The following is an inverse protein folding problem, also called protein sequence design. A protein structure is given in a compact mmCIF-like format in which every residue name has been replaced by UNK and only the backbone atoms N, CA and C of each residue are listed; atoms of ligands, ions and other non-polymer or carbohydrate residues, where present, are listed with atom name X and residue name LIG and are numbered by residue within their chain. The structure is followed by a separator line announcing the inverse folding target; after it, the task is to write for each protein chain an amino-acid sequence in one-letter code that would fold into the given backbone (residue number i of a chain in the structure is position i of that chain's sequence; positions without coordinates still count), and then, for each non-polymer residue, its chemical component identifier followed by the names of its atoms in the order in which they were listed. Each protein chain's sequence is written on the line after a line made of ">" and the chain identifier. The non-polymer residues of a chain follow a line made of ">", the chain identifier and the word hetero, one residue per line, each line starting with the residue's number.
data_IF_390075206605
#
_entry.id   IF_390075206605
#
_cell.length_a   1.000
_cell.length_b   1.000
_cell.length_c   1.000
_cell.angle_alpha   90.00
_cell.angle_beta   90.00
_cell.angle_gamma   90.00
#
_symmetry.space_group_name_H-M   'P 1'
#
loop_
_entity.id
_entity.type
_entity.pdbx_description
1 polymer ?
#
# COMPACT_ATOMS: atom_id res chain seq x y z
N UNK A 1 -11.46 67.12 33.92
CA UNK A 1 -10.19 66.76 33.53
C UNK A 1 -9.82 65.69 34.20
N UNK A 2 -10.49 65.21 34.87
CA UNK A 2 -9.92 63.94 35.89
C UNK A 2 -10.38 62.61 35.56
N UNK A 3 -11.40 62.63 35.13
CA UNK A 3 -12.13 61.19 34.44
C UNK A 3 -11.98 61.30 32.36
N UNK A 4 -11.29 61.94 32.07
CA UNK A 4 -10.65 61.61 31.17
C UNK A 4 -9.37 60.75 30.95
N UNK A 5 -8.74 60.88 32.16
CA UNK A 5 -7.18 60.50 32.71
C UNK A 5 -7.48 58.95 32.99
N UNK A 6 -8.49 58.39 33.70
CA UNK A 6 -8.68 57.55 34.20
C UNK A 6 -9.43 56.53 32.87
N UNK A 7 -10.07 56.61 31.88
CA UNK A 7 -10.64 56.09 30.96
C UNK A 7 -9.33 55.69 30.38
N UNK A 8 -8.38 56.73 29.80
CA UNK A 8 -7.00 56.44 29.33
C UNK A 8 -6.10 55.06 29.82
N UNK A 9 -6.15 55.20 31.32
CA UNK A 9 -4.90 54.71 32.00
C UNK A 9 -5.75 53.31 32.20
N UNK A 10 -7.53 53.12 32.04
CA UNK A 10 -7.56 51.78 31.95
C UNK A 10 -7.42 51.02 30.46
N UNK A 11 -7.72 51.77 29.57
CA UNK A 11 -7.48 51.00 28.04
C UNK A 11 -5.99 51.09 28.20
N UNK A 12 -5.36 51.78 28.55
CA UNK A 12 -3.85 51.33 28.12
C UNK A 12 -3.61 49.88 29.23
N UNK A 13 -3.97 49.89 30.17
CA UNK A 13 -3.95 48.73 31.01
C UNK A 13 -4.45 47.46 30.50
N UNK A 14 -5.73 47.49 29.53
CA UNK A 14 -6.23 46.61 28.98
C UNK A 14 -5.59 46.19 27.96
N UNK A 15 -5.00 46.91 26.69
CA UNK A 15 -3.98 46.72 25.77
C UNK A 15 -2.56 45.87 26.31
N UNK A 16 -2.16 46.65 27.02
CA UNK A 16 -1.13 45.72 27.84
C UNK A 16 -1.43 44.34 28.39
N UNK A 17 -2.84 43.81 29.04
CA UNK A 17 -3.12 42.38 29.59
C UNK A 17 -3.24 41.78 28.50
N UNK A 18 -4.03 42.12 27.12
CA UNK A 18 -4.33 41.17 25.84
C UNK A 18 -2.82 41.12 25.48
N UNK A 19 -1.79 41.82 24.92
CA UNK A 19 -0.67 41.40 24.71
C UNK A 19 0.17 40.89 25.45
N UNK A 20 0.28 40.63 26.49
CA UNK A 20 0.68 39.59 27.49
C UNK A 20 0.31 38.25 27.47
N UNK A 21 -1.22 38.19 27.31
CA UNK A 21 -1.90 36.91 26.80
C UNK A 21 -1.67 36.21 25.55
N UNK A 22 -1.24 37.15 24.71
CA UNK A 22 -1.09 37.00 22.52
C UNK A 22 0.49 36.69 22.47
N UNK A 23 1.13 37.00 23.93
CA UNK A 23 2.49 36.53 23.77
C UNK A 23 3.32 35.20 24.20
N UNK A 24 2.00 34.92 25.32
CA UNK A 24 2.47 33.52 25.74
C UNK A 24 1.79 31.90 25.23
N UNK A 25 1.47 32.11 24.24
CA UNK A 25 0.45 30.87 23.33
C UNK A 25 1.31 30.52 22.29
N UNK A 26 2.68 29.91 22.54
CA UNK A 26 3.35 29.10 21.78
C UNK A 26 4.35 28.55 22.57
N UNK A 27 3.63 27.84 23.05
CA UNK A 27 4.57 26.23 23.94
C UNK A 27 4.52 25.52 22.48
N UNK A 28 5.72 25.38 21.69
CA UNK A 28 6.26 24.18 21.16
C UNK A 28 6.43 22.80 21.95
N UNK A 29 5.33 22.16 21.79
CA UNK A 29 5.18 21.11 22.30
C UNK A 29 6.23 20.26 21.35
N UNK A 30 7.81 20.06 21.88
CA UNK A 30 8.59 19.42 21.05
C UNK A 30 8.40 17.77 22.30
N UNK A 31 7.54 16.97 20.82
CA UNK A 31 7.81 15.85 21.58
C UNK A 31 9.49 15.23 21.25
N UNK A 32 9.80 14.73 22.16
CA UNK A 32 11.66 14.32 21.80
C UNK A 32 11.12 12.96 22.40
N UNK A 33 11.25 12.09 21.12
CA UNK A 33 10.70 10.34 21.19
C UNK A 33 12.11 9.74 21.23
N UNK A 34 12.20 9.77 22.99
CA UNK A 34 13.52 9.19 23.30
C UNK A 34 13.62 7.82 23.07
N UNK A 35 13.21 7.33 22.82
CA UNK A 35 13.10 5.95 22.09
C UNK A 35 12.06 5.13 21.22
N UNK A 36 12.09 4.06 20.18
CA UNK A 36 10.73 3.66 19.80
C UNK A 36 9.86 2.94 21.26
N UNK A 37 8.72 3.21 20.44
CA UNK A 37 7.90 2.37 21.83
C UNK A 37 8.12 0.73 21.82
N UNK A 38 8.68 0.32 22.70
CA UNK A 38 8.35 -1.14 23.02
C UNK A 38 7.05 -1.81 23.18
N UNK A 39 6.85 -2.23 21.64
CA UNK A 39 6.00 -3.52 22.30
C UNK A 39 5.73 -4.16 23.03
N UNK A 40 5.05 -4.02 24.22
CA UNK A 40 4.34 -4.54 25.14
C UNK A 40 3.60 -6.13 24.88
N UNK A 41 4.05 -7.34 24.29
CA UNK A 41 3.25 -8.18 24.13
C UNK A 41 3.32 -9.44 25.69
N UNK A 42 3.82 -8.96 26.55
CA UNK A 42 3.76 -9.98 27.40
C UNK A 42 2.85 -10.65 28.10
N UNK A 43 1.59 -10.21 28.14
CA UNK A 43 0.22 -10.86 28.18
C UNK A 43 -0.61 -11.02 27.18
N UNK A 44 -0.19 -11.31 25.93
CA UNK A 44 -0.91 -11.74 24.73
C UNK A 44 -0.25 -12.64 24.62
N UNK A 45 -0.81 -13.80 24.62
CA UNK A 45 -0.70 -15.33 24.42
C UNK A 45 -1.44 -16.35 23.14
N UNK A 46 -2.93 -15.88 23.49
CA UNK A 46 -3.58 -16.20 22.26
C UNK A 46 -4.27 -15.35 21.63
N UNK A 47 -4.24 -15.10 20.40
CA UNK A 47 -4.66 -14.31 19.24
C UNK A 47 -5.61 -15.24 18.35
N UNK A 48 -6.59 -14.32 17.85
CA UNK A 48 -7.38 -14.68 16.89
C UNK A 48 -6.96 -13.84 15.61
N UNK A 49 -7.84 -14.34 14.67
CA UNK A 49 -7.67 -13.82 12.76
C UNK A 49 -8.61 -13.32 12.90
N UNK A 50 -8.85 -11.82 12.70
CA UNK A 50 -10.26 -11.13 12.30
C UNK A 50 -10.14 -10.85 10.62
N UNK A 51 -11.26 -10.32 9.96
CA UNK A 51 -11.29 -9.98 8.62
C UNK A 51 -10.39 -9.02 8.19
N UNK A 52 -9.78 -9.22 6.88
CA UNK A 52 -8.51 -8.08 6.43
C UNK A 52 -9.94 -7.29 4.89
N UNK A 53 -9.99 -5.87 5.54
CA UNK A 53 -11.15 -5.34 4.77
C UNK A 53 -10.03 -4.71 3.24
N UNK A 54 -11.08 -4.47 2.25
CA UNK A 54 -10.35 -4.64 1.05
C UNK A 54 -10.73 -2.94 0.79
N UNK A 55 -9.15 -2.05 1.05
CA UNK A 55 -9.36 -0.82 1.19
C UNK A 55 -9.97 -0.10 -0.45
N UNK A 56 -8.87 -0.45 -1.55
CA UNK A 56 -8.89 -0.23 -2.99
C UNK A 56 -8.13 -1.59 -3.50
N UNK A 57 -9.02 -1.96 -4.97
CA UNK A 57 -8.43 -3.13 -5.65
C UNK A 57 -8.54 -1.93 -7.19
N UNK A 58 -7.33 -1.58 -7.66
CA UNK A 58 -7.34 -1.25 -8.95
C UNK A 58 -6.90 -1.91 -10.02
N UNK A 59 -7.63 -2.87 -10.82
CA UNK A 59 -6.64 -3.61 -12.07
C UNK A 59 -6.80 -2.35 -13.53
N UNK A 60 -5.98 -2.25 -14.06
CA UNK A 60 -5.72 -1.88 -15.69
C UNK A 60 -4.87 -2.40 -16.13
N UNK A 61 -5.60 -2.40 -17.49
CA UNK A 61 -4.90 -3.22 -18.79
C UNK A 61 -4.98 -1.76 -19.33
N UNK A 62 -3.28 -1.60 -19.87
CA UNK A 62 -2.92 -0.95 -21.12
C UNK A 62 -2.86 -1.81 -22.26
N UNK A 63 -3.68 -1.67 -23.35
CA UNK A 63 -3.10 -1.92 -25.02
C UNK A 63 -2.94 -0.82 -25.37
N UNK A 64 -1.44 -1.10 -26.18
CA UNK A 64 -0.92 -0.43 -27.12
C UNK A 64 -1.71 -0.93 -28.67
N UNK A 65 -2.26 0.11 -29.65
CA UNK A 65 -2.87 -0.62 -31.11
C UNK A 65 -2.20 0.84 -31.61
N UNK A 66 -1.39 0.53 -32.94
CA UNK A 66 -1.00 1.74 -33.35
C UNK A 66 -0.66 3.49 -33.12
N UNK A 67 0.09 3.01 -32.01
CA UNK A 67 0.26 4.17 -31.19
C UNK A 67 -0.75 5.12 -30.46
N UNK A 68 -2.14 4.11 -30.12
CA UNK A 68 -3.45 4.43 -29.33
C UNK A 68 -2.89 3.53 -28.05
N UNK A 69 -2.81 4.41 -26.93
CA UNK A 69 -2.87 3.83 -25.58
C UNK A 69 -4.74 3.97 -25.15
N UNK A 70 -4.86 2.33 -24.73
CA UNK A 70 -6.44 1.95 -24.01
C UNK A 70 -6.40 1.52 -23.16
N UNK A 71 -7.18 2.26 -22.12
CA UNK A 71 -6.93 1.89 -20.73
C UNK A 71 -8.02 1.27 -20.05
N UNK A 72 -8.17 -0.15 -19.95
CA UNK A 72 -9.22 -0.29 -19.32
C UNK A 72 -9.50 -1.15 -17.66
N UNK A 73 -10.16 0.09 -16.76
CA UNK A 73 -10.38 -0.52 -15.28
C UNK A 73 -10.97 -1.71 -15.49
N UNK A 74 -10.92 -2.86 -14.07
CA UNK A 74 -11.91 -3.97 -13.79
C UNK A 74 -11.63 -3.34 -12.55
N UNK A 75 -13.31 -3.29 -12.46
CA UNK A 75 -13.41 -3.68 -10.99
C UNK A 75 -13.97 -5.03 -10.45
N UNK A 76 -13.57 -4.84 -9.19
CA UNK A 76 -13.57 -6.85 -8.75
C UNK A 76 -14.91 -6.84 -7.61
N UNK A 77 -15.86 -8.05 -8.47
CA UNK A 77 -17.08 -8.04 -7.70
C UNK A 77 -16.98 -8.40 -6.08
N UNK A 78 -18.01 -8.00 -5.16
CA UNK A 78 -17.71 -8.46 -3.30
C UNK A 78 -17.57 -9.56 -3.35
N UNK A 79 -17.65 -11.46 -4.22
CA UNK A 79 -17.44 -12.13 -3.98
C UNK A 79 -15.90 -12.34 -3.97
N UNK A 80 -15.72 -11.54 -5.60
CA UNK A 80 -13.81 -12.01 -5.84
C UNK A 80 -13.09 -10.96 -4.10
N UNK A 81 -13.66 -10.04 -3.75
CA UNK A 81 -13.12 -9.52 -2.71
C UNK A 81 -13.18 -9.91 -1.57
N UNK A 82 -14.32 -10.39 -1.12
CA UNK A 82 -14.05 -11.83 -0.33
C UNK A 82 -13.05 -12.84 0.03
N UNK A 83 -13.07 -13.19 -1.52
CA UNK A 83 -11.78 -14.38 -1.81
C UNK A 83 -10.95 -14.30 -1.31
N UNK A 84 -10.53 -13.03 -2.16
CA UNK A 84 -9.46 -12.10 -1.76
C UNK A 84 -8.79 -12.15 -0.41
N UNK A 85 -9.67 -11.08 0.43
CA UNK A 85 -9.57 -11.32 2.06
C UNK A 85 -9.50 -12.41 2.76
N UNK A 86 -9.83 -13.78 2.77
CA UNK A 86 -10.12 -14.53 3.17
C UNK A 86 -8.62 -15.62 2.47
N UNK A 87 -8.03 -15.21 1.75
CA UNK A 87 -6.51 -15.77 1.06
C UNK A 87 -5.83 -15.15 1.73
N UNK A 88 -5.76 -13.71 2.31
CA UNK A 88 -4.67 -13.36 2.90
C UNK A 88 -4.96 -13.72 4.21
N UNK A 89 -6.27 -14.07 5.15
CA UNK A 89 -6.67 -14.10 6.42
C UNK A 89 -5.62 -15.52 6.70
N UNK A 90 -5.92 -16.74 5.71
CA UNK A 90 -5.22 -17.70 5.96
C UNK A 90 -3.75 -17.55 5.50
N UNK A 91 -3.40 -16.73 5.04
CA UNK A 91 -1.85 -16.69 4.74
C UNK A 91 -1.30 -16.26 6.49
N UNK A 92 -1.68 -15.17 6.72
CA UNK A 92 -1.80 -14.65 8.00
C UNK A 92 -1.83 -15.62 9.29
N UNK A 93 -3.10 -16.09 9.06
CA UNK A 93 -2.94 -17.94 9.94
C UNK A 93 -2.00 -18.62 9.99
N UNK A 94 -1.27 -18.86 8.82
CA UNK A 94 -0.27 -19.95 8.70
C UNK A 94 1.00 -19.61 9.03
N UNK A 95 1.34 -18.02 8.96
CA UNK A 95 3.10 -17.79 9.18
C UNK A 95 2.83 -17.36 10.63
N UNK A 96 1.53 -17.27 11.58
CA UNK A 96 1.44 -17.20 12.57
C UNK A 96 1.30 -18.80 13.89
N UNK A 97 0.52 -19.15 13.09
CA UNK A 97 1.01 -20.74 13.63
C UNK A 97 2.50 -21.75 13.37
N UNK A 98 3.55 -20.81 11.81
CA UNK A 98 4.22 -21.80 12.03
C UNK A 98 5.50 -20.43 13.44
N UNK A 99 4.82 -19.66 13.54
CA UNK A 99 5.72 -18.76 14.88
C UNK A 99 5.62 -19.19 15.94
N UNK A 100 6.48 -19.86 17.25
CA UNK A 100 6.21 -19.84 18.26
C UNK A 100 5.91 -18.99 19.59
N UNK A 101 5.33 -17.75 18.71
CA UNK A 101 5.11 -16.44 19.72
C UNK A 101 3.91 -16.18 20.13
N UNK A 102 2.59 -16.86 19.41
CA UNK A 102 1.41 -17.22 19.98
C UNK A 102 0.54 -18.34 19.56
N UNK A 103 -0.20 -18.46 20.24
CA UNK A 103 -1.26 -19.40 20.46
C UNK A 103 -2.58 -19.11 19.12
N UNK A 104 -2.71 -19.63 17.95
CA UNK A 104 -3.50 -19.11 17.27
C UNK A 104 -5.07 -19.67 17.78
N UNK A 105 -6.33 -19.06 17.71
CA UNK A 105 -7.41 -19.01 18.00
C UNK A 105 -8.32 -18.79 16.96
N UNK A 106 -8.59 -20.26 16.42
CA UNK A 106 -9.88 -20.03 15.05
C UNK A 106 -10.95 -19.59 15.70
N UNK A 107 -11.70 -18.71 14.90
CA UNK A 107 -12.92 -18.07 15.39
C UNK A 107 -13.52 -17.40 14.21
N UNK A 108 -14.78 -17.80 13.79
CA UNK A 108 -15.76 -17.60 12.70
C UNK A 108 -16.26 -16.13 13.00
N UNK A 109 -16.07 -15.62 14.02
CA UNK A 109 -16.57 -14.34 14.67
C UNK A 109 -16.08 -13.28 14.75
N UNK A 110 -14.98 -13.29 14.63
CA UNK A 110 -14.10 -12.09 13.87
C UNK A 110 -13.99 -12.27 12.58
N UNK A 111 -13.77 -13.28 11.75
CA UNK A 111 -13.96 -13.01 10.18
C UNK A 111 -15.11 -12.41 9.94
N UNK A 112 -16.57 -12.32 10.59
CA UNK A 112 -17.51 -12.11 10.21
C UNK A 112 -16.96 -10.24 9.96
N UNK A 113 -16.60 -9.77 10.98
CA UNK A 113 -16.24 -8.50 11.10
C UNK A 113 -15.45 -7.98 9.68
N UNK A 114 -16.43 -6.89 9.18
CA UNK A 114 -15.68 -6.74 8.09
C UNK A 114 -14.72 -5.74 7.92
N UNK A 115 -14.52 -4.63 8.73
CA UNK A 115 -13.88 -4.01 9.26
C UNK A 115 -13.42 -3.59 10.62
N UNK A 116 -12.09 -2.27 10.74
CA UNK A 116 -12.07 -2.42 12.29
C UNK A 116 -12.57 -1.80 13.01
N UNK A 117 -13.79 -0.87 12.77
CA UNK A 117 -15.09 -0.12 13.88
C UNK A 117 -15.33 -0.98 14.17
N UNK A 118 -16.47 -2.26 12.94
CA UNK A 118 -16.99 -3.47 13.71
C UNK A 118 -16.21 -3.79 14.73
N UNK A 119 -15.08 -4.10 14.79
CA UNK A 119 -14.38 -4.96 15.77
C UNK A 119 -14.45 -4.24 16.96
N UNK A 120 -13.96 -2.76 17.00
CA UNK A 120 -14.10 -2.22 18.14
C UNK A 120 -15.20 -2.13 19.09
N UNK A 121 -16.53 -1.95 18.43
CA UNK A 121 -17.67 -2.19 18.94
C UNK A 121 -17.69 -3.40 19.58
N UNK A 122 -17.59 -4.28 18.93
CA UNK A 122 -17.93 -5.95 19.63
C UNK A 122 -16.99 -5.63 20.97
N UNK A 123 -15.66 -5.66 20.76
CA UNK A 123 -15.20 -5.45 21.67
C UNK A 123 -15.54 -4.54 23.23
N UNK A 124 -15.56 -3.24 22.93
CA UNK A 124 -16.46 -1.95 23.73
C UNK A 124 -17.22 -2.48 24.54
N UNK A 125 -17.95 -3.03 23.55
CA UNK A 125 -19.61 -4.13 24.88
C UNK A 125 -19.15 -5.37 24.63
N UNK A 126 -18.23 -5.80 24.98
CA UNK A 126 -17.63 -7.03 25.32
C UNK A 126 -18.71 -8.32 24.83
N UNK A 127 -19.44 -8.35 23.68
CA UNK A 127 -20.38 -8.94 22.95
C UNK A 127 -19.32 -10.18 22.35
N UNK A 128 -18.24 -10.66 22.55
CA UNK A 128 -17.71 -11.79 21.79
C UNK A 128 -18.19 -13.21 22.47
N UNK A 129 -18.30 -13.98 21.62
CA UNK A 129 -18.53 -15.30 22.48
C UNK A 129 -17.19 -15.65 22.07
N UNK A 130 -16.18 -15.85 21.84
CA UNK A 130 -14.91 -16.53 21.73
C UNK A 130 -13.94 -16.86 22.93
N UNK A 131 -14.27 -17.59 23.25
CA UNK A 131 -13.58 -17.97 24.88
C UNK A 131 -11.93 -17.62 24.80
N UNK A 132 -11.23 -17.19 25.90
CA UNK A 132 -9.59 -17.67 25.80
C UNK A 132 -8.96 -16.94 24.71
N UNK A 133 -9.18 -15.26 24.16
CA UNK A 133 -8.68 -14.51 23.19
C UNK A 133 -8.18 -13.57 23.83
N UNK A 134 -6.90 -13.19 23.84
CA UNK A 134 -6.07 -12.11 24.35
C UNK A 134 -6.53 -11.18 23.28
N UNK A 135 -5.61 -10.74 22.37
CA UNK A 135 -5.91 -10.20 21.23
C UNK A 135 -6.74 -10.48 19.72
N UNK A 136 -6.76 -9.87 18.95
CA UNK A 136 -7.55 -10.09 17.33
C UNK A 136 -6.55 -9.07 16.32
N UNK A 137 -6.10 -10.03 15.57
CA UNK A 137 -5.14 -9.39 14.01
C UNK A 137 -5.94 -9.37 13.55
N UNK A 138 -6.20 -7.98 12.92
CA UNK A 138 -6.88 -7.52 11.61
C UNK A 138 -5.92 -6.81 10.68
N UNK A 139 -6.47 -6.38 9.69
CA UNK A 139 -5.78 -5.43 8.68
C UNK A 139 -6.65 -4.90 7.25
N UNK A 140 -6.05 -4.09 6.68
CA UNK A 140 -6.82 -3.56 5.54
C UNK A 140 -5.57 -3.55 4.41
N UNK A 141 -6.35 -3.70 2.91
CA UNK A 141 -5.38 -4.22 2.03
C UNK A 141 -5.95 -2.97 0.99
N UNK A 142 -4.98 -2.68 0.43
CA UNK A 142 -4.79 -1.90 -0.92
C UNK A 142 -4.19 -2.95 -2.16
N UNK A 143 -4.76 -3.16 -3.46
CA UNK A 143 -3.83 -3.86 -4.91
C UNK A 143 -4.04 -2.66 -5.63
N UNK A 144 -2.88 -2.94 -6.57
CA UNK A 144 -2.90 -2.03 -8.05
C UNK A 144 -2.18 -3.00 -8.45
N UNK A 145 -2.68 -3.26 -9.73
CA UNK A 145 -1.72 -4.20 -11.02
C UNK A 145 -2.18 -3.93 -11.97
N UNK A 146 -1.37 -3.18 -12.95
CA UNK A 146 -1.51 -2.93 -14.15
C UNK A 146 -0.56 -3.65 -15.30
N UNK A 147 -1.12 -4.00 -16.14
CA UNK A 147 -1.14 -5.36 -17.37
C UNK A 147 -0.97 -4.67 -18.49
N UNK A 148 0.29 -4.26 -18.69
CA UNK A 148 0.42 -3.62 -20.09
C UNK A 148 0.66 -4.85 -21.49
N UNK A 149 0.30 -4.36 -22.45
CA UNK A 149 0.33 -5.14 -23.94
C UNK A 149 0.98 -3.86 -24.82
N UNK A 150 2.21 -3.97 -25.18
CA UNK A 150 2.85 -2.57 -25.80
C UNK A 150 3.86 -3.36 -26.91
N UNK A 151 4.33 -2.27 -27.87
CA UNK A 151 4.98 -2.65 -28.73
C UNK A 151 6.19 -1.15 -28.61
N UNK A 152 7.55 -2.03 -28.70
CA UNK A 152 8.50 -0.82 -28.75
C UNK A 152 9.01 -1.19 -30.39
N UNK A 153 9.19 0.35 -31.02
CA UNK A 153 10.10 0.50 -32.08
C UNK A 153 11.78 0.53 -31.96
N UNK A 154 12.15 0.01 -32.91
CA UNK A 154 13.69 0.35 -33.31
C UNK A 154 14.10 0.12 -34.27
N UNK A 155 14.95 0.86 -34.72
CA UNK A 155 15.64 1.35 -36.37
C UNK A 155 16.80 -0.06 -36.01
N UNK A 156 16.66 -0.61 -36.94
CA UNK A 156 17.90 -2.08 -36.86
C UNK A 156 18.05 -2.40 -37.93
N UNK A 157 19.79 -2.18 -38.43
CA UNK A 157 20.39 -2.13 -39.59
C UNK A 157 20.78 -3.68 -39.99
N UNK A 158 19.96 -4.13 -41.25
CA UNK A 158 20.46 -5.80 -41.31
C UNK A 158 21.48 -5.82 -42.57
N UNK A 159 22.34 -6.55 -42.73
CA UNK A 159 23.59 -6.47 -43.36
C UNK A 159 23.04 -7.77 -44.10
N UNK A 160 22.57 -7.59 -45.36
CA UNK A 160 22.61 -8.51 -46.39
C UNK A 160 24.00 -8.57 -47.06
N UNK A 161 24.36 -9.99 -46.77
CA UNK A 161 25.58 -10.43 -47.89
C UNK A 161 24.63 -11.19 -49.08
N UNK A 162 25.22 -10.29 -50.12
CA UNK A 162 24.69 -11.16 -51.38
C UNK A 162 26.14 -11.80 -51.94
N UNK A 163 26.19 -13.42 -52.16
CA UNK A 163 26.88 -13.92 -52.16
C UNK A 163 27.61 -13.74 -53.78
N UNK A 164 29.04 -13.49 -53.88
CA UNK A 164 29.18 -12.87 -55.70
C UNK A 164 28.49 -14.24 -56.47
N UNK A 165 28.15 -13.83 -57.61
CA UNK A 165 27.45 -14.44 -58.69
C UNK A 165 28.50 -15.00 -59.90
N UNK A 166 29.81 -14.60 -59.74
CA UNK A 166 31.27 -14.95 -60.39
C UNK A 166 32.46 -14.58 -59.39
N UNK A 167 33.79 -15.22 -60.31
CA UNK A 167 35.07 -15.18 -59.83
C UNK A 167 35.30 -13.46 -60.09
N UNK A 168 34.77 -12.68 -60.43
CA UNK A 168 34.79 -10.79 -60.54
C UNK A 168 34.20 -10.23 -59.86
N UNK A 169 33.13 -11.11 -59.12
CA UNK A 169 32.14 -9.79 -58.48
C UNK A 169 32.45 -9.75 -56.99
N UNK A 170 32.95 -8.95 -56.26
CA UNK A 170 33.12 -8.79 -54.71
C UNK A 170 31.35 -8.62 -54.51
N UNK A 171 31.05 -9.29 -53.66
CA UNK A 171 29.77 -9.65 -53.30
C UNK A 171 29.36 -8.25 -52.63
N UNK A 172 28.14 -7.23 -52.83
CA UNK A 172 27.69 -6.43 -52.24
C UNK A 172 26.99 -6.27 -50.57
N UNK A 173 27.53 -5.81 -49.72
CA UNK A 173 27.09 -5.67 -48.31
C UNK A 173 26.00 -4.46 -48.44
N UNK A 174 24.83 -4.95 -48.65
CA UNK A 174 24.21 -3.88 -48.55
C UNK A 174 23.57 -3.66 -47.01
N UNK A 175 23.58 -2.18 -46.48
CA UNK A 175 23.08 -2.35 -44.96
C UNK A 175 21.45 -1.58 -45.17
N UNK A 176 20.56 -2.19 -44.74
CA UNK A 176 19.59 -1.80 -44.89
C UNK A 176 18.87 -1.23 -43.84
N UNK A 177 18.53 0.04 -43.55
CA UNK A 177 17.60 0.52 -42.11
C UNK A 177 16.28 -0.36 -41.99
N UNK A 178 15.67 -0.84 -41.18
CA UNK A 178 14.55 -1.37 -41.21
C UNK A 178 13.67 -0.85 -39.45
N UNK A 179 12.46 -0.60 -39.88
CA UNK A 179 11.78 -0.09 -38.49
C UNK A 179 11.37 -1.66 -38.02
N UNK A 180 11.74 -2.31 -36.63
CA UNK A 180 11.40 -3.23 -35.91
C UNK A 180 10.06 -3.06 -34.94
N UNK A 181 9.13 -3.58 -34.76
CA UNK A 181 7.87 -3.50 -33.45
C UNK A 181 8.67 -4.90 -33.03
N UNK A 182 8.66 -4.60 -31.47
CA UNK A 182 8.95 -5.54 -30.54
C UNK A 182 8.15 -5.91 -29.36
N UNK A 183 7.10 -6.65 -30.01
CA UNK A 183 6.00 -6.94 -28.69
C UNK A 183 6.68 -6.90 -27.65
N UNK A 184 5.80 -6.56 -26.33
CA UNK A 184 5.57 -6.80 -24.92
C UNK A 184 4.85 -7.17 -24.71
N UNK A 185 4.78 -7.93 -23.54
CA UNK A 185 3.59 -7.72 -22.10
C UNK A 185 4.42 -7.61 -21.16
N UNK A 186 3.78 -6.58 -19.91
CA UNK A 186 3.81 -6.46 -18.52
C UNK A 186 3.23 -6.60 -17.59
N UNK A 187 3.94 -7.17 -16.84
CA UNK A 187 2.62 -6.82 -15.56
C UNK A 187 3.35 -5.99 -14.05
N UNK A 188 2.70 -4.71 -13.66
CA UNK A 188 3.47 -4.37 -12.68
C UNK A 188 2.24 -3.85 -11.17
N UNK A 189 2.45 -4.26 -10.36
CA UNK A 189 1.66 -4.66 -9.11
C UNK A 189 2.25 -3.58 -7.94
N UNK A 190 1.49 -3.25 -7.01
CA UNK A 190 1.72 -2.99 -5.82
C UNK A 190 0.43 -3.12 -4.55
N UNK A 191 1.28 -3.62 -3.82
CA UNK A 191 0.60 -4.40 -2.39
C UNK A 191 0.74 -3.78 -1.07
N UNK A 192 -0.45 -2.79 -0.82
CA UNK A 192 -0.23 -2.27 0.11
C UNK A 192 -0.90 -2.72 1.37
N UNK A 193 -0.41 -3.17 2.66
CA UNK A 193 -0.78 -4.32 3.77
C UNK A 193 -1.07 -3.33 5.32
N UNK A 194 -1.91 -2.86 5.76
CA UNK A 194 -1.84 -3.05 6.94
C UNK A 194 -2.38 -4.15 7.73
N UNK A 195 -1.52 -4.12 9.00
CA UNK A 195 -1.74 -5.02 9.88
C UNK A 195 -1.76 -4.37 11.57
N UNK A 196 -3.06 -4.56 12.05
CA UNK A 196 -3.07 -3.87 13.31
C UNK A 196 -3.40 -5.43 14.11
N UNK A 197 -2.84 -4.87 15.61
CA UNK A 197 -3.17 -5.86 16.60
C UNK A 197 -3.80 -4.96 17.69
N UNK A 198 -5.20 -5.65 18.21
CA UNK A 198 -5.83 -5.01 18.78
C UNK A 198 -5.94 -5.85 19.90
N UNK A 199 -5.57 -5.71 21.39
CA UNK A 199 -5.89 -6.45 22.76
C UNK A 199 -7.41 -6.01 23.10
N UNK A 200 -7.85 -7.32 23.49
CA UNK A 200 -9.38 -7.31 24.45
C UNK A 200 -9.85 -6.34 25.35
N UNK A 201 -8.39 -6.88 26.70
CA UNK A 201 -8.79 -6.34 28.12
C UNK A 201 -7.73 -6.16 28.25
N UNK A 202 -7.14 -4.97 28.64
CA UNK A 202 -7.99 -3.43 28.43
C UNK A 202 -7.94 -3.47 26.99
N UNK A 203 -8.99 -3.07 26.07
CA UNK A 203 -9.27 -2.67 24.67
C UNK A 203 -7.93 -1.60 24.30
N UNK A 204 -7.24 -2.01 23.55
CA UNK A 204 -6.23 -1.29 22.86
C UNK A 204 -5.20 -1.61 21.85
N UNK A 205 -5.19 -0.59 20.92
CA UNK A 205 -4.10 -0.54 19.63
C UNK A 205 -2.65 -0.86 20.28
N UNK A 206 -2.53 -1.97 20.28
CA UNK A 206 -1.00 -2.47 20.47
C UNK A 206 0.23 -2.19 19.58
N UNK A 207 -0.20 -2.43 18.36
CA UNK A 207 1.07 -2.33 17.03
C UNK A 207 -0.36 -1.99 16.06
N UNK A 208 0.21 -1.13 15.13
CA UNK A 208 0.28 -1.01 13.81
C UNK A 208 1.25 -1.25 12.99
N UNK A 209 1.48 -1.76 11.55
CA UNK A 209 1.92 -1.60 11.07
C UNK A 209 1.79 -1.32 9.22
N UNK A 210 2.49 -0.90 8.24
CA UNK A 210 2.08 -0.81 7.26
C UNK A 210 2.94 -1.06 6.06
N UNK A 211 3.26 -2.24 5.06
CA UNK A 211 4.21 -2.47 4.62
C UNK A 211 3.37 -2.22 2.71
N UNK A 212 4.12 -1.83 1.94
CA UNK A 212 4.21 -1.79 0.65
C UNK A 212 5.42 -3.14 -0.52
N UNK A 213 4.87 -3.84 -1.34
CA UNK A 213 5.91 -4.50 -1.92
C UNK A 213 5.25 -4.30 -3.23
N UNK A 214 6.45 -3.73 -4.12
CA UNK A 214 5.94 -3.93 -5.68
C UNK A 214 6.83 -4.43 -6.80
N UNK A 215 5.82 -4.68 -7.42
CA UNK A 215 6.57 -6.21 -8.15
C UNK A 215 6.37 -5.62 -9.70
N UNK A 216 7.28 -6.06 -10.38
CA UNK A 216 7.38 -5.71 -11.91
C UNK A 216 7.67 -7.14 -12.67
N UNK A 217 7.44 -7.36 -13.76
CA UNK A 217 7.77 -8.34 -14.72
C UNK A 217 7.71 -7.59 -16.41
N UNK A 218 8.52 -8.35 -17.05
CA UNK A 218 8.04 -7.89 -18.44
C UNK A 218 8.86 -9.36 -19.22
N UNK A 219 7.78 -9.11 -20.19
CA UNK A 219 8.26 -10.33 -21.45
C UNK A 219 8.16 -9.89 -22.50
N UNK A 220 9.18 -10.14 -23.81
CA UNK A 220 9.54 -9.23 -24.83
C UNK A 220 10.07 -7.66 -24.89
N UNK A 221 9.78 -7.24 -25.99
CA UNK A 221 10.80 -6.21 -26.35
C UNK A 221 11.90 -6.27 -26.55
N UNK A 222 12.92 -5.05 -26.94
CA UNK A 222 13.64 -4.93 -27.63
C UNK A 222 14.83 -5.34 -26.79
N UNK A 223 15.88 -6.38 -27.02
CA UNK A 223 16.91 -6.82 -26.21
C UNK A 223 18.19 -5.50 -26.30
N UNK A 224 18.02 -5.42 -24.97
CA UNK A 224 19.06 -4.33 -24.63
C UNK A 224 20.66 -5.14 -25.17
N UNK A 225 20.74 -6.25 -25.07
CA UNK A 225 21.88 -6.73 -25.22
C UNK A 225 22.22 -6.45 -27.23
N UNK A 226 22.87 -5.41 -27.58
CA UNK A 226 23.55 -5.63 -28.93
C UNK A 226 24.55 -6.44 -29.22
N UNK A 227 23.83 -7.83 -30.47
CA UNK A 227 24.73 -8.41 -30.44
C UNK A 227 25.74 -7.75 -32.01
#
# INVERSE_FOLDING_TARGET
>A
MKFLNNYIFNHLLLIILITVFLISSCAKATLTVRSPAEINTRKIKNIAVGGFEIGRIMLKFKTERNGVWQTHPVLLNDEQQKSISRSVRARVINLLTATPYFKVIFSDEFEKLGNDSALQQLVSVRGYKTKNVDAVINGKLWLEIERTDGVELSKEGLEYFRPPRSRNSLGLNLTVDQVVWWPYKSTRGTLGLEIKLTRLLPTEVVATTFETRTYSQRIGGRSGESF
#
